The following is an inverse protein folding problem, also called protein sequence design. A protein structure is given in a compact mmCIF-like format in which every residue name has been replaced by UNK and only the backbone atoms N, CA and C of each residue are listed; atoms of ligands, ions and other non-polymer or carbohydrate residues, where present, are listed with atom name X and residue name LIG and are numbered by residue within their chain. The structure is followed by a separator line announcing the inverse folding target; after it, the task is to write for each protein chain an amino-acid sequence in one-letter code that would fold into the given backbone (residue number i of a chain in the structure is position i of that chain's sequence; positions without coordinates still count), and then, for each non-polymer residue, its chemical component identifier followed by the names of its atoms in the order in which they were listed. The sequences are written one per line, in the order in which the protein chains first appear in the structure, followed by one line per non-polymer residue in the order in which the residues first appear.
data_IF_547373034877
#
_entry.id   IF_547373034877
#
_cell.length_a   1.000
_cell.length_b   1.000
_cell.length_c   1.000
_cell.angle_alpha   90.00
_cell.angle_beta   90.00
_cell.angle_gamma   90.00
#
_symmetry.space_group_name_H-M   'P 1'
#
loop_
_entity.id
_entity.type
_entity.pdbx_description
1 polymer ?
#
# COMPACT_ATOMS: atom_id res chain seq x y z
N UNK A 1 0.24 -24.64 48.63
CA UNK A 1 -0.08 -23.82 47.10
C UNK A 1 0.82 -24.73 46.20
N UNK A 2 0.52 -24.04 45.01
CA UNK A 2 1.40 -24.65 44.05
C UNK A 2 2.44 -23.10 43.71
N UNK A 3 2.64 -22.17 44.22
CA UNK A 3 3.38 -21.19 44.20
C UNK A 3 3.12 -20.15 45.69
N UNK A 4 4.51 -19.68 45.92
CA UNK A 4 4.83 -18.94 47.14
C UNK A 4 4.60 -17.48 46.69
N UNK A 5 4.48 -16.74 47.89
CA UNK A 5 4.60 -15.26 48.20
C UNK A 5 5.66 -14.54 47.33
N UNK A 6 7.07 -15.38 47.89
CA UNK A 6 8.04 -14.70 47.11
C UNK A 6 8.71 -15.05 45.67
N UNK A 7 8.19 -15.96 44.99
CA UNK A 7 8.16 -16.15 43.46
C UNK A 7 7.23 -15.05 43.57
N UNK A 8 6.31 -14.92 44.12
CA UNK A 8 5.38 -13.28 43.12
C UNK A 8 5.90 -11.71 43.31
N UNK A 9 7.09 -11.71 44.71
CA UNK A 9 7.45 -10.51 44.93
C UNK A 9 8.56 -10.50 43.88
N UNK A 10 9.58 -11.49 43.81
CA UNK A 10 10.10 -11.57 42.57
C UNK A 10 9.58 -11.25 40.88
N UNK A 11 8.87 -11.70 40.89
CA UNK A 11 7.94 -11.38 39.47
C UNK A 11 7.45 -9.14 39.59
N UNK A 12 6.95 -9.67 40.57
CA UNK A 12 6.75 -7.87 40.88
C UNK A 12 7.45 -6.99 40.77
N UNK A 13 8.62 -6.99 41.59
CA UNK A 13 9.84 -6.74 41.57
C UNK A 13 10.45 -6.58 40.09
N UNK A 14 10.39 -7.49 39.37
CA UNK A 14 10.72 -7.39 37.94
C UNK A 14 9.88 -5.78 37.00
N UNK A 15 8.66 -6.49 37.60
CA UNK A 15 7.88 -5.14 36.65
C UNK A 15 7.85 -4.05 37.23
N UNK A 16 8.06 -3.43 38.64
CA UNK A 16 7.91 -2.45 39.17
C UNK A 16 9.64 -2.10 39.10
N UNK A 17 10.57 -2.77 38.95
CA UNK A 17 11.58 -2.14 38.64
C UNK A 17 11.68 -1.49 37.14
N UNK A 18 10.91 -2.21 36.15
CA UNK A 18 10.63 -1.70 34.82
C UNK A 18 10.26 -0.48 34.62
N UNK A 19 8.67 -0.08 35.27
CA UNK A 19 8.43 1.02 35.70
C UNK A 19 8.77 2.24 36.44
N UNK A 20 9.57 1.79 37.22
CA UNK A 20 10.63 3.14 37.97
C UNK A 20 11.43 3.84 36.96
N UNK A 21 12.34 2.03 36.16
CA UNK A 21 13.22 3.18 34.99
C UNK A 21 12.79 4.00 34.29
N UNK A 22 11.24 3.95 33.73
CA UNK A 22 10.52 4.65 32.83
C UNK A 22 10.23 5.82 33.13
N UNK A 23 10.54 6.24 34.54
CA UNK A 23 9.60 6.92 35.49
C UNK A 23 8.42 7.54 35.38
N UNK A 24 7.57 6.16 35.52
CA UNK A 24 5.91 5.89 35.58
C UNK A 24 5.74 6.98 37.31
N UNK A 25 6.65 6.77 37.83
CA UNK A 25 6.33 6.92 39.46
C UNK A 25 6.65 8.42 39.81
N UNK A 26 7.44 9.14 39.04
CA UNK A 26 7.95 10.26 38.84
C UNK A 26 6.50 11.36 38.78
N UNK A 27 6.52 12.39 39.55
CA UNK A 27 5.43 13.48 39.44
C UNK A 27 5.02 14.09 37.93
N UNK A 28 6.08 13.85 37.05
CA UNK A 28 6.71 14.67 35.60
C UNK A 28 7.86 14.38 34.97
N UNK A 29 7.57 12.93 34.40
CA UNK A 29 8.42 12.31 34.09
C UNK A 29 8.38 12.74 32.36
N UNK A 30 10.01 12.95 32.44
CA UNK A 30 10.95 13.62 31.16
C UNK A 30 10.05 13.54 29.70
N UNK A 31 9.24 12.38 29.80
CA UNK A 31 8.11 11.99 28.08
C UNK A 31 7.12 12.69 28.26
N UNK A 32 6.65 13.14 29.39
CA UNK A 32 5.04 13.86 29.50
C UNK A 32 5.07 15.05 29.05
N UNK A 33 6.04 15.96 28.56
CA UNK A 33 6.14 17.39 27.99
C UNK A 33 6.57 17.16 26.65
N UNK A 34 6.82 15.95 26.27
CA UNK A 34 6.76 15.77 24.57
C UNK A 34 5.52 16.39 23.64
N UNK A 35 6.21 17.55 22.92
CA UNK A 35 4.88 18.43 22.59
C UNK A 35 4.64 17.56 20.74
N UNK A 36 3.22 17.34 20.68
CA UNK A 36 3.11 16.75 19.58
C UNK A 36 3.05 17.63 18.13
N UNK A 37 3.90 18.47 17.91
CA UNK A 37 5.10 19.14 16.98
C UNK A 37 5.98 18.04 16.98
N UNK A 38 6.46 17.30 17.43
CA UNK A 38 7.57 16.40 17.28
C UNK A 38 6.92 15.13 16.20
N UNK A 39 5.77 15.01 16.36
CA UNK A 39 5.16 14.25 15.57
C UNK A 39 5.21 14.45 13.77
N UNK A 40 5.88 13.80 13.27
CA UNK A 40 6.30 13.98 11.83
C UNK A 40 6.85 15.28 11.27
N UNK A 41 8.05 15.33 12.42
CA UNK A 41 8.62 16.55 12.00
C UNK A 41 9.92 16.42 11.05
N UNK A 42 10.32 17.33 10.50
CA UNK A 42 11.30 17.75 9.37
C UNK A 42 12.61 16.63 9.89
N UNK A 43 12.84 16.51 11.19
CA UNK A 43 13.91 15.19 11.64
C UNK A 43 13.59 13.88 11.75
N UNK A 44 12.35 13.65 11.91
CA UNK A 44 11.19 12.38 11.87
C UNK A 44 11.21 12.00 9.96
N UNK A 45 10.87 13.08 9.49
CA UNK A 45 11.10 12.68 7.74
C UNK A 45 12.24 12.42 7.23
N UNK A 46 13.54 13.03 7.92
CA UNK A 46 14.87 13.20 7.24
C UNK A 46 14.99 11.68 7.58
N UNK A 47 14.26 10.90 9.40
CA UNK A 47 15.09 9.46 9.38
C UNK A 47 14.55 8.43 8.63
N UNK A 48 13.37 8.64 8.27
CA UNK A 48 12.06 8.20 7.82
C UNK A 48 12.77 7.77 5.97
N UNK A 49 13.01 9.39 5.68
CA UNK A 49 13.82 8.92 4.36
C UNK A 49 15.38 8.22 4.03
N UNK A 50 16.05 7.66 5.10
CA UNK A 50 17.32 7.37 5.46
C UNK A 50 16.99 5.96 5.83
N UNK A 51 16.13 5.53 6.39
CA UNK A 51 15.17 4.38 6.83
C UNK A 51 15.10 3.59 5.38
N UNK A 52 14.59 4.72 4.32
CA UNK A 52 14.40 3.48 3.31
C UNK A 52 15.14 3.23 2.30
N UNK A 53 16.26 4.03 2.09
CA UNK A 53 17.50 4.29 1.81
C UNK A 53 18.09 3.19 1.72
N UNK A 54 18.43 2.88 3.00
CA UNK A 54 19.46 1.80 3.84
C UNK A 54 18.32 0.65 3.59
N UNK A 55 17.04 0.35 3.81
CA UNK A 55 16.65 -0.69 3.61
C UNK A 55 16.52 -1.34 1.97
N UNK A 56 16.89 -0.67 1.14
CA UNK A 56 16.71 -1.25 -0.14
C UNK A 56 18.16 -1.82 -0.32
N UNK A 57 17.77 -3.10 -1.41
CA UNK A 57 18.74 -3.84 -1.86
C UNK A 57 18.48 -3.76 -3.20
N UNK A 58 20.13 -4.01 -3.80
CA UNK A 58 20.08 -3.83 -5.35
C UNK A 58 20.33 -5.46 -5.68
N UNK A 59 19.22 -6.49 -5.74
CA UNK A 59 19.38 -8.07 -6.29
C UNK A 59 20.30 -7.93 -7.64
N UNK A 60 20.13 -7.31 -8.50
CA UNK A 60 20.86 -7.46 -10.13
C UNK A 60 20.74 -6.02 -10.41
N UNK A 61 22.12 -6.07 -11.45
CA UNK A 61 22.43 -4.57 -12.01
C UNK A 61 22.96 -5.67 -13.20
N UNK A 62 22.56 -6.22 -14.18
CA UNK A 62 22.80 -6.02 -15.82
C UNK A 62 23.68 -5.03 -16.09
N UNK A 63 25.08 -5.55 -16.95
CA UNK A 63 25.61 -4.43 -17.42
C UNK A 63 25.36 -2.89 -17.09
N UNK A 64 25.93 -3.01 -15.95
CA UNK A 64 25.39 -1.47 -15.09
C UNK A 64 24.43 -0.61 -15.63
N UNK A 65 23.46 -0.92 -16.10
CA UNK A 65 22.46 -0.31 -16.52
C UNK A 65 21.84 1.07 -15.91
N UNK A 66 21.89 0.77 -14.08
CA UNK A 66 21.96 1.26 -13.08
C UNK A 66 22.99 1.96 -12.56
N UNK A 67 23.33 3.30 -12.63
CA UNK A 67 22.07 4.45 -12.37
C UNK A 67 21.53 5.17 -13.84
N UNK A 68 20.29 4.84 -13.94
CA UNK A 68 19.56 5.79 -15.37
C UNK A 68 20.24 7.40 -15.59
N UNK A 69 20.37 7.31 -16.85
CA UNK A 69 20.39 8.62 -17.38
C UNK A 69 18.70 9.67 -17.26
N UNK A 70 18.84 10.69 -16.70
CA UNK A 70 17.14 11.02 -16.83
C UNK A 70 17.06 11.70 -18.14
N UNK A 71 18.35 11.61 -19.17
CA UNK A 71 17.38 12.05 -20.53
C UNK A 71 16.81 11.31 -21.08
N UNK A 72 16.63 9.62 -20.59
CA UNK A 72 16.13 8.44 -20.84
C UNK A 72 14.37 8.91 -21.49
N UNK A 73 13.63 8.10 -22.12
CA UNK A 73 12.26 8.25 -21.99
C UNK A 73 11.86 7.17 -21.52
N UNK A 74 11.55 7.44 -20.13
CA UNK A 74 11.04 6.45 -19.51
C UNK A 74 9.77 6.12 -19.24
N UNK A 75 8.95 4.66 -18.93
CA UNK A 75 7.84 4.04 -18.84
C UNK A 75 8.03 3.45 -17.61
N UNK A 76 6.50 3.99 -16.10
CA UNK A 76 6.31 3.82 -15.05
C UNK A 76 5.53 2.97 -15.14
N UNK A 77 5.49 1.24 -14.90
CA UNK A 77 4.55 0.72 -15.07
C UNK A 77 4.15 -0.41 -13.39
N UNK A 78 3.07 -1.25 -13.66
CA UNK A 78 2.77 -2.16 -11.98
C UNK A 78 1.95 -1.80 -11.67
N UNK A 79 1.58 -2.38 -10.35
CA UNK A 79 0.38 -2.37 -9.69
C UNK A 79 0.46 -1.01 -8.07
N UNK A 80 2.12 -1.31 -8.33
CA UNK A 80 2.62 -0.31 -7.03
C UNK A 80 3.00 1.15 -7.45
N UNK A 81 3.28 1.36 -8.44
CA UNK A 81 3.80 2.29 -9.46
C UNK A 81 3.14 3.30 -8.64
N UNK A 82 2.07 3.73 -8.60
CA UNK A 82 1.32 4.91 -7.66
C UNK A 82 0.19 4.76 -6.41
N UNK A 83 0.32 3.44 -5.96
CA UNK A 83 -0.17 3.19 -4.45
C UNK A 83 0.49 3.94 -3.38
N UNK A 84 0.14 4.62 -2.48
CA UNK A 84 0.37 5.42 -1.72
C UNK A 84 0.48 4.39 -0.60
N UNK A 85 -0.79 3.53 -0.46
CA UNK A 85 -1.25 2.77 0.92
C UNK A 85 -0.29 1.81 1.25
N UNK A 86 -0.10 0.84 -0.41
CA UNK A 86 1.01 -0.39 -0.43
C UNK A 86 2.33 -0.37 0.23
N UNK A 87 2.66 1.03 -0.09
CA UNK A 87 4.11 1.57 1.51
C UNK A 87 4.03 1.67 2.51
N UNK A 88 3.47 1.46 3.35
CA UNK A 88 3.35 1.72 4.34
C UNK A 88 2.95 0.33 5.48
N UNK A 89 3.04 -0.82 4.55
CA UNK A 89 3.12 -2.04 5.28
C UNK A 89 1.90 -2.36 5.94
N UNK A 90 2.38 -3.44 6.57
CA UNK A 90 0.74 -4.01 8.11
C UNK A 90 0.88 -2.98 9.54
N UNK A 91 0.10 -2.69 10.09
CA UNK A 91 0.05 -2.23 11.23
C UNK A 91 0.25 -0.78 11.15
N UNK A 92 -0.05 0.06 10.01
CA UNK A 92 0.56 1.36 9.57
C UNK A 92 -0.13 2.49 10.74
N UNK A 93 0.29 3.57 10.75
CA UNK A 93 -0.16 5.04 11.14
C UNK A 93 -0.76 5.22 9.63
N UNK A 94 -1.45 6.38 9.45
CA UNK A 94 -1.68 7.26 8.16
C UNK A 94 -0.69 8.41 8.06
N UNK A 95 0.44 8.45 7.31
CA UNK A 95 1.34 9.31 7.11
C UNK A 95 0.20 10.93 6.67
N UNK A 96 0.83 11.66 6.62
CA UNK A 96 0.15 12.79 6.58
C UNK A 96 0.88 13.48 4.84
N UNK A 97 1.53 12.48 4.35
CA UNK A 97 1.79 12.68 2.71
C UNK A 97 2.90 11.69 2.59
N UNK A 98 1.94 10.72 1.64
CA UNK A 98 3.19 9.61 1.14
C UNK A 98 4.09 10.43 -0.69
N UNK A 99 4.93 9.57 -0.63
CA UNK A 99 5.57 10.21 -2.31
C UNK A 99 5.88 8.63 -2.74
N UNK A 100 4.72 8.44 -3.48
CA UNK A 100 4.88 7.37 -4.62
C UNK A 100 6.22 6.88 -5.45
N UNK A 101 6.22 5.91 -5.74
CA UNK A 101 7.28 5.38 -6.81
C UNK A 101 6.86 6.44 -7.89
N UNK A 102 6.18 6.35 -8.64
CA UNK A 102 5.63 7.21 -10.05
C UNK A 102 5.97 9.03 -9.22
N UNK A 103 5.78 9.05 -7.80
CA UNK A 103 6.11 10.54 -8.18
C UNK A 103 7.71 11.08 -7.40
N UNK A 104 8.30 9.62 -7.20
CA UNK A 104 9.66 9.60 -6.51
C UNK A 104 10.22 10.02 -8.01
N UNK A 105 10.41 9.12 -9.35
CA UNK A 105 10.69 8.85 -10.54
C UNK A 105 10.38 10.51 -11.26
N UNK A 106 8.91 11.03 -11.08
CA UNK A 106 8.83 12.23 -11.78
C UNK A 106 9.58 13.17 -11.10
N UNK A 107 9.67 13.36 -10.13
CA UNK A 107 10.68 14.38 -9.43
C UNK A 107 12.15 13.64 -10.15
N UNK A 108 12.71 12.89 -9.99
CA UNK A 108 13.88 12.96 -10.25
C UNK A 108 14.15 13.50 -11.82
N UNK A 109 13.09 13.08 -12.61
CA UNK A 109 13.52 13.13 -14.12
C UNK A 109 13.12 14.94 -14.24
N UNK A 110 12.86 15.55 -13.57
CA UNK A 110 12.17 16.95 -13.72
C UNK A 110 11.88 17.46 -15.29
N UNK A 111 11.21 16.06 -16.14
CA UNK A 111 10.84 16.47 -17.29
C UNK A 111 9.15 15.83 -17.60
N UNK A 112 7.95 15.89 -17.31
CA UNK A 112 6.93 15.00 -17.41
C UNK A 112 7.01 14.78 -18.86
N UNK A 113 7.54 15.07 -20.21
CA UNK A 113 7.56 15.23 -21.15
C UNK A 113 7.96 13.54 -21.66
N UNK A 114 8.92 12.87 -20.95
CA UNK A 114 10.01 12.13 -21.53
C UNK A 114 9.26 11.29 -19.86
N UNK A 115 8.08 11.03 -19.69
CA UNK A 115 7.21 9.85 -18.21
C UNK A 115 6.59 9.58 -18.74
N UNK A 116 5.83 7.97 -19.04
CA UNK A 116 4.94 7.43 -19.49
C UNK A 116 4.51 6.85 -18.62
N UNK A 117 3.20 7.17 -17.66
CA UNK A 117 2.33 5.93 -16.77
C UNK A 117 1.62 4.88 -17.99
N UNK A 118 2.07 3.77 -17.21
CA UNK A 118 0.71 3.22 -17.61
C UNK A 118 0.66 1.80 -16.87
N UNK A 119 -0.48 1.71 -15.85
CA UNK A 119 -0.15 0.49 -14.52
C UNK A 119 -0.57 -0.69 -15.04
N UNK A 120 -1.32 -1.02 -16.32
CA UNK A 120 -0.68 -2.19 -16.81
C UNK A 120 -1.74 -3.52 -16.28
N UNK A 121 -1.64 -3.74 -15.16
CA UNK A 121 -2.01 -4.72 -14.69
C UNK A 121 -2.40 -4.58 -13.01
N UNK A 122 -2.97 -5.52 -12.60
CA UNK A 122 -3.43 -5.38 -10.68
C UNK A 122 -2.16 -6.22 -10.31
N UNK A 123 -2.52 -6.29 -8.73
CA UNK A 123 -1.59 -7.25 -8.10
C UNK A 123 -1.41 -8.64 -8.51
N UNK A 124 -3.02 -9.27 -8.52
CA UNK A 124 -3.69 -10.66 -9.18
C UNK A 124 -4.33 -11.22 -9.63
N UNK A 125 -5.05 -10.37 -10.37
CA UNK A 125 -6.60 -10.29 -10.98
C UNK A 125 -6.35 -9.75 -11.86
N UNK A 126 -6.97 -10.24 -13.31
CA UNK A 126 -6.59 -9.39 -14.70
C UNK A 126 -7.91 -8.30 -15.13
N UNK A 127 -7.84 -7.82 -13.38
CA UNK A 127 -8.44 -6.75 -13.71
C UNK A 127 -8.11 -5.47 -13.28
N UNK A 128 -8.29 -4.21 -13.84
CA UNK A 128 -8.25 -2.95 -13.55
C UNK A 128 -9.24 -2.02 -12.98
N UNK A 129 -9.37 -1.33 -11.92
CA UNK A 129 -9.95 0.22 -12.09
C UNK A 129 -9.25 1.38 -12.34
N UNK A 130 -9.83 2.08 -13.38
CA UNK A 130 -9.61 2.85 -13.72
C UNK A 130 -10.40 4.28 -13.21
N UNK A 131 -9.60 4.73 -11.89
CA UNK A 131 -10.43 5.82 -11.71
C UNK A 131 -11.10 7.15 -12.06
N UNK A 132 -12.20 7.01 -11.58
CA UNK A 132 -13.02 8.52 -12.66
C UNK A 132 -13.55 9.20 -11.65
N UNK A 133 -13.06 9.42 -10.37
CA UNK A 133 -12.99 10.15 -9.00
C UNK A 133 -13.15 11.78 -9.71
N UNK A 134 -12.44 12.14 -10.35
CA UNK A 134 -12.09 13.07 -10.95
C UNK A 134 -13.73 13.75 -11.70
N UNK A 135 -14.32 12.79 -12.08
CA UNK A 135 -15.47 13.32 -12.74
C UNK A 135 -16.86 13.83 -11.63
N UNK A 136 -16.42 13.73 -10.23
CA UNK A 136 -17.41 13.22 -9.48
C UNK A 136 -17.07 15.25 -8.93
N UNK A 137 -18.24 15.81 -9.01
CA UNK A 137 -18.42 16.71 -8.64
C UNK A 137 -19.33 17.51 -7.37
N UNK A 138 -19.33 18.02 -6.04
CA UNK A 138 -20.09 18.45 -4.90
C UNK A 138 -21.09 19.81 -5.51
N UNK A 139 -21.32 20.53 -4.91
CA UNK A 139 -21.71 22.04 -4.66
C UNK A 139 -20.56 22.91 -3.89
N UNK A 140 -19.69 22.28 -3.14
CA UNK A 140 -18.69 23.13 -3.22
C UNK A 140 -17.08 22.63 -4.22
N UNK A 141 -17.44 22.09 -4.93
CA UNK A 141 -16.31 21.85 -6.08
C UNK A 141 -15.89 20.60 -6.21
N UNK A 142 -14.70 20.04 -6.90
CA UNK A 142 -14.52 18.59 -7.54
C UNK A 142 -14.81 18.21 -6.35
N UNK A 143 -15.31 16.76 -6.31
CA UNK A 143 -14.89 15.58 -5.47
C UNK A 143 -16.50 15.50 -4.82
N UNK A 144 -16.02 15.18 -3.54
CA UNK A 144 -17.42 14.99 -2.46
C UNK A 144 -17.61 16.09 -1.32
N UNK A 145 -18.36 16.26 -1.12
CA UNK A 145 -18.92 17.34 0.34
C UNK A 145 -19.24 16.26 0.89
N UNK A 146 -18.73 16.47 2.74
CA UNK A 146 -18.63 16.28 3.69
C UNK A 146 -19.20 16.81 4.69
N UNK A 147 -20.03 15.95 5.66
CA UNK A 147 -20.56 16.22 6.84
C UNK A 147 -20.24 15.36 7.95
N UNK A 148 -19.75 15.68 8.83
CA UNK A 148 -20.00 14.89 10.29
C UNK A 148 -20.24 15.48 11.59
N UNK A 149 -20.65 14.47 12.05
CA UNK A 149 -21.44 14.58 13.16
C UNK A 149 -20.67 13.66 14.23
N UNK A 150 -20.78 14.28 15.66
CA UNK A 150 -19.81 13.34 17.04
C UNK A 150 -21.11 12.80 17.56
N UNK A 151 -21.61 12.01 16.60
CA UNK A 151 -22.35 11.07 17.21
C UNK A 151 -22.69 9.87 15.95
N UNK A 152 -23.21 8.65 16.26
CA UNK A 152 -23.37 7.64 15.29
C UNK A 152 -25.21 8.17 14.45
N UNK A 153 -25.75 8.97 14.92
CA UNK A 153 -27.13 9.08 14.64
C UNK A 153 -27.60 9.96 13.60
N UNK A 154 -26.43 10.91 12.96
CA UNK A 154 -26.44 11.79 12.28
C UNK A 154 -27.34 13.11 12.96
N UNK A 155 -27.14 13.08 14.24
CA UNK A 155 -28.20 14.19 14.45
C UNK A 155 -27.60 15.82 14.95
N UNK A 156 -28.40 16.36 15.02
CA UNK A 156 -27.63 17.80 15.34
C UNK A 156 -26.91 18.43 14.46
N UNK A 157 -26.93 19.58 14.71
CA UNK A 157 -25.74 20.62 13.71
C UNK A 157 -24.40 19.01 12.93
N UNK A 158 -23.88 19.18 11.76
CA UNK A 158 -22.53 18.97 11.84
C UNK A 158 -21.64 19.82 12.89
N UNK A 159 -20.63 18.39 13.17
CA UNK A 159 -19.39 19.20 14.15
C UNK A 159 -18.45 19.44 13.21
N UNK A 160 -18.42 19.38 12.12
CA UNK A 160 -17.38 19.34 10.83
C UNK A 160 -18.06 19.32 9.56
N UNK A 161 -17.16 20.44 8.47
CA UNK A 161 -17.10 19.80 7.34
C UNK A 161 -16.25 19.72 6.67
N UNK A 162 -16.19 19.22 5.08
CA UNK A 162 -14.73 19.07 4.08
C UNK A 162 -15.18 18.87 3.02
N UNK A 163 -14.23 18.95 1.92
CA UNK A 163 -14.48 18.71 0.33
C UNK A 163 -13.36 17.97 0.41
N UNK A 164 -13.77 16.45 -0.35
CA UNK A 164 -12.80 15.53 -0.48
C UNK A 164 -12.28 15.90 -1.66
N UNK A 165 -11.36 16.32 -2.79
CA UNK A 165 -11.16 15.99 -3.93
C UNK A 165 -10.29 14.82 -4.99
N UNK A 166 -10.21 13.77 -4.10
CA UNK A 166 -9.30 12.44 -4.30
C UNK A 166 -9.99 11.89 -3.85
N UNK A 167 -9.73 10.23 -4.34
CA UNK A 167 -10.27 9.60 -3.39
C UNK A 167 -9.95 9.23 -2.32
N UNK A 168 -10.89 8.50 -1.29
CA UNK A 168 -10.88 8.63 0.26
C UNK A 168 -9.78 7.60 0.64
N UNK A 169 -9.16 8.38 1.69
CA UNK A 169 -8.05 7.41 2.02
C UNK A 169 -8.40 8.05 3.72
N UNK A 170 -9.31 7.58 4.50
CA UNK A 170 -9.85 8.12 5.87
C UNK A 170 -9.21 6.96 6.77
N UNK A 171 -8.76 7.40 8.09
CA UNK A 171 -8.59 6.41 9.26
C UNK A 171 -8.40 6.96 10.15
N UNK A 172 -8.97 6.52 11.64
CA UNK A 172 -8.84 7.21 13.06
C UNK A 172 -7.12 6.28 13.52
N UNK A 173 -6.86 5.06 12.84
CA UNK A 173 -5.71 5.13 13.41
C UNK A 173 -4.04 5.89 13.83
N UNK A 174 -3.87 5.51 15.00
CA UNK A 174 -3.00 6.58 15.53
C UNK A 174 -3.19 8.19 15.83
N UNK A 175 -4.72 7.52 16.36
CA UNK A 175 -5.33 9.22 16.66
C UNK A 175 -5.52 10.37 15.66
N UNK A 176 -5.47 9.42 14.20
CA UNK A 176 -5.84 10.43 13.33
C UNK A 176 -7.63 10.94 13.41
N UNK A 177 -8.06 11.76 13.02
CA UNK A 177 -9.10 12.60 12.77
C UNK A 177 -9.76 12.52 11.32
N UNK A 178 -10.83 11.85 11.14
CA UNK A 178 -11.65 12.14 9.46
C UNK A 178 -11.88 13.54 9.18
N UNK A 179 -11.91 14.55 10.30
CA UNK A 179 -11.83 15.93 10.01
C UNK A 179 -11.34 16.61 11.02
N UNK A 180 -10.85 17.95 11.16
CA UNK A 180 -10.65 18.82 12.40
C UNK A 180 -12.06 18.96 12.89
N UNK A 181 -12.41 18.82 14.65
CA UNK A 181 -13.13 19.05 15.28
C UNK A 181 -14.33 17.46 15.17
N UNK A 182 -13.98 16.89 14.58
CA UNK A 182 -14.60 15.14 14.13
C UNK A 182 -13.98 14.44 15.39
N UNK A 183 -14.82 13.99 16.01
CA UNK A 183 -14.05 12.77 17.83
C UNK A 183 -13.56 11.35 16.44
N UNK A 184 -12.16 10.65 17.55
CA UNK A 184 -12.11 9.58 17.36
C UNK A 184 -12.66 8.46 17.01
N UNK A 185 -13.66 8.57 18.30
CA UNK A 185 -14.98 7.77 18.00
C UNK A 185 -16.37 8.01 18.39
N UNK A 186 -17.33 7.20 18.11
CA UNK A 186 -18.88 7.75 17.80
C UNK A 186 -19.24 8.51 17.28
N UNK A 187 -18.94 8.92 15.91
CA UNK A 187 -18.96 9.64 14.67
C UNK A 187 -19.72 9.35 13.63
N UNK A 188 -20.57 9.94 12.75
CA UNK A 188 -20.82 9.74 11.42
C UNK A 188 -20.57 10.83 10.23
N UNK A 189 -20.82 10.32 9.21
CA UNK A 189 -20.56 11.29 8.11
C UNK A 189 -21.38 11.11 6.77
N UNK A 190 -21.56 11.93 6.07
CA UNK A 190 -22.25 11.96 4.85
C UNK A 190 -21.57 12.23 4.13
N UNK A 191 -21.19 11.79 2.67
CA UNK A 191 -20.22 12.57 1.80
C UNK A 191 -21.14 11.84 0.27
N UNK A 192 -21.61 13.92 -0.22
CA UNK A 192 -22.25 13.83 -1.24
C UNK A 192 -21.51 14.07 -2.60
N UNK A 193 -21.78 13.72 -4.19
CA UNK A 193 -21.47 14.07 -4.89
C UNK A 193 -22.42 13.72 -6.01
N UNK A 194 -22.42 14.65 -7.20
CA UNK A 194 -23.31 14.31 -8.52
C UNK A 194 -21.61 13.85 -9.29
N UNK A 195 -21.61 12.58 -9.72
CA UNK A 195 -21.26 12.04 -10.67
C UNK A 195 -21.81 11.99 -12.00
N UNK A 196 -20.92 13.04 -13.25
CA UNK A 196 -21.08 12.78 -14.47
C UNK A 196 -20.10 11.85 -15.13
N UNK A 197 -20.27 10.39 -16.00
CA UNK A 197 -19.49 10.07 -16.48
C UNK A 197 -18.94 10.50 -17.73
N UNK A 198 -18.03 10.42 -18.31
CA UNK A 198 -18.01 11.18 -19.70
C UNK A 198 -18.14 9.86 -20.91
N UNK A 199 -17.88 8.51 -20.57
CA UNK A 199 -18.17 7.24 -21.42
C UNK A 199 -19.13 6.81 -20.75
N UNK A 200 -19.69 5.73 -21.20
CA UNK A 200 -20.57 4.60 -20.84
C UNK A 200 -20.01 3.67 -20.66
N UNK A 201 -20.44 3.01 -19.58
CA UNK A 201 -20.28 1.36 -19.07
C UNK A 201 -20.51 0.91 -17.37
N UNK A 202 -19.26 0.09 -17.30
CA UNK A 202 -19.70 -0.70 -16.23
C UNK A 202 -18.72 0.02 -14.71
N UNK A 203 -19.16 0.56 -13.95
CA UNK A 203 -18.74 1.18 -12.94
C UNK A 203 -18.23 0.55 -11.63
N UNK A 204 -17.17 0.89 -10.60
CA UNK A 204 -17.37 0.03 -9.58
C UNK A 204 -16.99 1.64 -8.60
N UNK A 205 -18.34 1.36 -7.39
CA UNK A 205 -17.62 2.13 -6.49
C UNK A 205 -16.86 0.88 -5.48
N UNK A 206 -15.78 1.25 -5.27
CA UNK A 206 -15.16 0.51 -4.34
C UNK A 206 -14.65 0.66 -2.93
N UNK A 207 -15.05 0.09 -2.15
CA UNK A 207 -14.66 0.27 -0.27
C UNK A 207 -13.53 -0.59 0.22
N UNK A 208 -12.59 0.39 1.06
CA UNK A 208 -12.23 -0.76 2.06
C UNK A 208 -12.32 -0.10 3.12
N UNK A 209 -12.88 -0.89 4.15
CA UNK A 209 -14.02 -0.26 5.20
C UNK A 209 -14.12 -1.10 6.20
N UNK A 210 -13.47 -0.23 7.53
CA UNK A 210 -13.95 -0.87 9.01
C UNK A 210 -15.13 0.47 9.38
N UNK A 211 -16.39 -0.11 9.12
CA UNK A 211 -17.56 0.45 10.28
C UNK A 211 -18.91 0.20 8.96
N UNK A 212 -19.90 0.87 9.36
CA UNK A 212 -20.85 1.25 8.26
C UNK A 212 -21.15 1.98 7.17
N UNK A 213 -21.44 1.42 6.08
CA UNK A 213 -21.84 2.16 4.91
C UNK A 213 -22.52 1.90 4.58
N UNK A 214 -23.45 3.04 4.01
CA UNK A 214 -24.69 2.64 3.37
C UNK A 214 -24.29 3.88 1.57
N UNK A 215 -24.36 3.09 0.83
CA UNK A 215 -24.19 3.65 -0.11
C UNK A 215 -25.46 4.01 -0.98
N UNK A 216 -26.34 5.13 -1.46
CA UNK A 216 -27.13 5.94 -2.58
C UNK A 216 -26.78 6.25 -3.70
N UNK A 217 -27.21 5.94 -4.75
CA UNK A 217 -27.44 6.61 -5.78
C UNK A 217 -29.09 6.80 -6.41
N UNK A 218 -29.33 7.86 -6.50
CA UNK A 218 -30.09 8.69 -6.82
C UNK A 218 -30.89 8.55 -5.77
N UNK A 219 -30.94 8.40 -4.61
CA UNK A 219 -32.00 8.66 -3.37
C UNK A 219 -32.21 6.89 -3.20
N UNK A 220 -31.76 5.94 -4.14
CA UNK A 220 -31.91 4.97 -3.62
C UNK A 220 -30.65 4.18 -3.10
N UNK A 221 -30.91 3.18 -1.94
CA UNK A 221 -29.78 2.26 -1.58
C UNK A 221 -29.48 1.32 -2.47
N UNK A 222 -28.28 0.97 -3.00
CA UNK A 222 -27.57 0.02 -3.64
C UNK A 222 -26.45 -0.69 -2.79
N UNK A 223 -26.15 -0.62 -1.92
CA UNK A 223 -25.18 -1.23 -1.38
C UNK A 223 -25.07 -0.65 0.51
N UNK A 224 -25.32 -1.69 1.08
CA UNK A 224 -25.52 -1.86 3.07
C UNK A 224 -24.65 -2.71 3.74
N UNK A 225 -24.05 -2.18 3.91
CA UNK A 225 -22.78 -3.58 4.64
C UNK A 225 -22.41 -2.58 6.30
N UNK A 226 -21.58 -3.29 7.33
CA UNK A 226 -21.06 -3.91 8.17
C UNK A 226 -19.43 -4.14 8.49
N UNK A 227 -18.84 -3.86 8.59
CA UNK A 227 -17.46 -4.83 8.62
C UNK A 227 -17.12 -4.96 10.26
N UNK A 228 -17.29 -5.15 11.29
CA UNK A 228 -17.08 -5.95 12.76
C UNK A 228 -15.71 -5.69 12.93
N UNK A 229 -14.71 -6.82 12.51
CA UNK A 229 -13.46 -6.99 12.76
C UNK A 229 -12.37 -6.70 11.73
N UNK A 230 -11.88 -5.49 11.81
CA UNK A 230 -11.04 -4.97 10.58
C UNK A 230 -11.64 -4.84 9.55
N UNK A 231 -10.87 -3.61 8.75
CA UNK A 231 -11.17 -2.90 7.30
C UNK A 231 -11.21 -4.72 6.60
N UNK A 232 -12.45 -4.37 5.18
CA UNK A 232 -12.59 -5.37 4.68
C UNK A 232 -13.09 -4.73 2.80
N UNK A 233 -12.74 -5.27 1.81
CA UNK A 233 -13.49 -4.98 0.96
C UNK A 233 -14.17 -4.92 0.35
N UNK A 234 -14.91 -4.20 0.09
CA UNK A 234 -16.56 -3.80 -0.10
C UNK A 234 -16.86 -3.33 -1.42
N UNK A 235 -17.25 -3.56 -2.82
CA UNK A 235 -17.64 -3.24 -4.00
C UNK A 235 -19.11 -2.93 -4.25
N UNK A 236 -19.48 -2.23 -5.24
CA UNK A 236 -21.37 -2.29 -5.64
C UNK A 236 -20.78 -1.85 -7.44
N UNK A 237 -21.17 -2.66 -8.38
CA UNK A 237 -21.14 -2.62 -9.87
C UNK A 237 -22.48 -1.93 -10.48
N UNK A 238 -21.92 -0.95 -11.34
CA UNK A 238 -23.56 -0.72 -11.93
C UNK A 238 -22.89 -0.01 -13.47
N UNK A 239 -24.20 0.05 -14.40
CA UNK A 239 -24.14 0.44 -15.55
C UNK A 239 -24.35 2.07 -15.76
N UNK A 240 -23.36 2.92 -16.00
CA UNK A 240 -23.59 4.17 -16.20
C UNK A 240 -23.76 4.71 -17.73
N UNK A 241 -24.58 5.67 -17.99
CA UNK A 241 -24.29 6.17 -19.21
C UNK A 241 -23.34 7.59 -19.45
N UNK A 242 -22.80 8.08 -20.54
CA UNK A 242 -22.16 9.46 -20.74
C UNK A 242 -23.12 10.21 -20.45
N UNK A 243 -22.47 11.27 -19.92
CA UNK A 243 -23.23 12.87 -19.72
C UNK A 243 -24.28 12.68 -19.13
N UNK A 244 -24.66 11.50 -18.40
CA UNK A 244 -26.33 11.47 -17.64
C UNK A 244 -25.48 11.34 -16.19
N UNK A 245 -25.99 12.45 -15.44
CA UNK A 245 -25.72 12.80 -13.79
C UNK A 245 -26.52 11.84 -12.75
N UNK A 246 -25.34 11.49 -11.69
CA UNK A 246 -25.66 10.26 -11.01
C UNK A 246 -25.83 11.23 -9.52
N UNK A 247 -26.80 11.04 -8.41
CA UNK A 247 -26.58 11.70 -7.49
C UNK A 247 -25.83 10.74 -6.48
N UNK A 248 -24.78 10.80 -5.78
CA UNK A 248 -24.23 10.03 -5.23
C UNK A 248 -23.71 10.39 -3.85
N UNK A 249 -24.54 9.28 -2.56
CA UNK A 249 -24.45 10.11 -1.47
C UNK A 249 -23.90 8.56 -0.45
N UNK A 250 -22.59 8.87 0.15
CA UNK A 250 -22.21 7.37 0.98
C UNK A 250 -22.55 8.02 2.61
N UNK A 251 -22.92 7.29 3.33
CA UNK A 251 -23.24 7.51 5.04
C UNK A 251 -22.40 6.60 5.52
N UNK A 252 -21.65 7.15 6.44
CA UNK A 252 -20.50 6.34 7.19
C UNK A 252 -21.01 6.34 8.51
N UNK A 253 -21.07 5.51 9.38
CA UNK A 253 -21.02 4.59 10.91
C UNK A 253 -19.86 4.34 11.49
N UNK A 254 -19.56 5.16 12.48
CA UNK A 254 -18.54 4.61 13.20
C UNK A 254 -19.47 3.55 13.77
N UNK A 255 -18.35 2.76 14.24
CA UNK A 255 -19.27 1.03 14.86
C UNK A 255 -17.76 0.79 15.86
N UNK A 256 -16.83 0.28 15.85
CA UNK A 256 -15.71 0.03 17.30
C UNK A 256 -14.43 -0.07 16.40
N UNK A 257 -13.50 0.19 17.68
CA UNK A 257 -12.10 0.26 17.50
C UNK A 257 -11.14 1.36 16.75
N UNK A 258 -10.64 1.38 15.95
CA UNK A 258 -10.11 2.29 14.49
C UNK A 258 -11.28 2.36 13.80
N UNK A 259 -11.83 3.13 12.64
CA UNK A 259 -12.74 3.72 12.06
C UNK A 259 -11.77 3.73 10.64
N UNK A 260 -11.98 3.25 9.73
CA UNK A 260 -11.54 3.30 8.12
C UNK A 260 -12.44 3.34 6.97
N UNK A 261 -12.36 4.33 5.96
CA UNK A 261 -12.82 4.82 5.03
C UNK A 261 -11.97 5.12 3.84
N UNK A 262 -11.88 4.13 3.37
CA UNK A 262 -11.08 4.37 1.67
C UNK A 262 -12.53 4.22 0.38
N UNK A 263 -12.20 5.01 -0.05
CA UNK A 263 -13.32 4.98 -1.29
C UNK A 263 -13.26 5.13 -3.05
N UNK A 264 -12.82 4.40 -3.73
CA UNK A 264 -13.09 5.33 -5.30
C UNK A 264 -14.18 4.63 -6.05
N UNK A 265 -13.87 5.50 -6.99
CA UNK A 265 -15.01 4.89 -7.98
C UNK A 265 -14.05 4.76 -9.66
N UNK A 266 -14.49 4.08 -9.96
CA UNK A 266 -13.65 3.53 -11.75
C UNK A 266 -14.52 2.49 -12.72
N UNK A 267 -14.36 2.77 -13.89
CA UNK A 267 -14.26 2.00 -14.67
C UNK A 267 -13.57 0.51 -14.73
N UNK A 268 -14.88 -0.56 -14.27
CA UNK A 268 -13.16 -1.49 -14.71
C UNK A 268 -13.28 -2.36 -15.64
N UNK A 269 -11.97 -2.53 -15.94
CA UNK A 269 -11.41 -3.25 -17.48
C UNK A 269 -10.82 -4.46 -17.49
N UNK A 270 -10.75 -5.62 -18.24
CA UNK A 270 -9.76 -6.08 -18.20
C UNK A 270 -8.02 -6.08 -18.17
N UNK A 271 -7.57 -6.63 -17.83
CA UNK A 271 -6.39 -6.39 -18.16
C UNK A 271 -6.12 -6.51 -19.47
N UNK A 272 -5.39 -5.97 -20.96
CA UNK A 272 -4.70 -5.93 -21.90
C UNK A 272 -3.06 -5.67 -21.96
N UNK A 273 -2.76 -6.95 -22.02
CA UNK A 273 -1.49 -6.62 -21.64
C UNK A 273 -0.49 -6.17 -22.83
N UNK A 274 -1.31 -6.74 -23.91
CA UNK A 274 -0.86 -6.28 -25.09
C UNK A 274 -1.10 -4.82 -25.55
N UNK A 275 -2.13 -4.36 -25.18
CA UNK A 275 -2.31 -2.93 -25.33
C UNK A 275 -1.35 -2.24 -24.29
N UNK A 276 -1.29 -2.96 -23.31
CA UNK A 276 -0.54 -2.02 -22.21
C UNK A 276 1.06 -1.76 -22.72
N UNK A 277 1.50 -2.64 -23.45
CA UNK A 277 2.96 -2.89 -24.23
C UNK A 277 2.88 -1.85 -25.09
N UNK A 278 2.27 -2.10 -25.94
CA UNK A 278 1.69 -1.22 -27.12
C UNK A 278 1.95 0.23 -26.83
N UNK A 279 1.07 0.78 -24.91
CA UNK A 279 0.94 1.86 -24.64
C UNK A 279 2.35 2.47 -24.27
N UNK A 280 3.71 1.90 -24.22
CA UNK A 280 4.86 1.92 -23.80
C UNK A 280 6.33 2.01 -24.97
N UNK A 281 5.57 1.08 -26.09
CA UNK A 281 6.38 1.15 -27.10
C UNK A 281 7.31 2.27 -27.52
N UNK A 282 7.58 3.10 -27.51
CA UNK A 282 8.37 4.37 -27.16
C UNK A 282 9.60 4.70 -25.94
N UNK A 283 9.18 4.07 -25.13
CA UNK A 283 10.01 4.09 -23.57
C UNK A 283 11.38 3.73 -24.38
N UNK A 284 12.73 4.27 -23.42
CA UNK A 284 13.84 3.22 -23.81
C UNK A 284 13.89 2.46 -22.70
N UNK A 285 13.45 2.67 -21.62
CA UNK A 285 13.47 1.75 -20.38
C UNK A 285 12.14 1.72 -19.70
N UNK A 286 11.45 0.61 -18.96
CA UNK A 286 10.55 0.63 -18.28
C UNK A 286 10.89 0.30 -16.87
N UNK A 287 10.40 0.97 -15.56
CA UNK A 287 10.26 0.55 -14.57
C UNK A 287 9.37 -0.12 -13.80
N UNK A 288 9.26 -1.66 -14.20
CA UNK A 288 8.20 -1.88 -13.34
C UNK A 288 7.89 -1.81 -12.04
N UNK A 289 6.97 -1.18 -11.36
CA UNK A 289 6.74 -1.20 -10.02
C UNK A 289 5.61 -2.24 -9.58
N UNK A 290 6.36 -3.42 -8.70
CA UNK A 290 4.91 -4.76 -8.85
C UNK A 290 5.93 -5.28 -7.36
N UNK A 291 5.18 -6.64 -7.41
CA UNK A 291 5.51 -7.52 -5.74
C UNK A 291 3.96 -7.82 -5.63
N UNK A 292 3.59 -7.53 -4.39
CA UNK A 292 2.07 -7.49 -3.51
C UNK A 292 2.14 -6.52 -2.66
N UNK A 293 1.29 -6.84 -1.80
CA UNK A 293 0.67 -5.59 -0.86
C UNK A 293 0.56 -5.98 0.52
N UNK A 294 0.47 -5.14 1.66
CA UNK A 294 0.06 -5.23 2.96
C UNK A 294 -1.56 -5.89 2.99
N UNK A 295 -2.80 -5.58 1.69
CA UNK A 295 -3.66 -5.75 1.11
C UNK A 295 -3.87 -7.11 0.91
N UNK A 296 -3.02 -7.66 0.73
CA UNK A 296 -3.10 -9.41 0.20
C UNK A 296 -2.56 -10.35 1.86
N UNK A 297 -1.41 -9.28 2.18
CA UNK A 297 -0.18 -10.61 3.48
C UNK A 297 -1.01 -9.85 4.91
N UNK A 298 -1.24 -10.64 5.27
CA UNK A 298 -1.75 -9.87 6.90
C UNK A 298 -2.21 -10.48 7.59
N UNK A 299 -2.65 -10.52 9.22
CA UNK A 299 -3.22 -11.48 9.81
C UNK A 299 -4.62 -11.30 9.36
N UNK A 300 -5.17 -12.70 9.39
CA UNK A 300 -7.14 -12.66 9.72
C UNK A 300 -7.51 -12.10 8.48
N UNK A 301 -6.96 -11.81 7.52
CA UNK A 301 -7.55 -11.18 6.39
C UNK A 301 -8.35 -11.56 5.84
N UNK A 302 -9.81 -11.06 5.03
CA UNK A 302 -10.59 -11.75 4.45
C UNK A 302 -10.19 -11.79 2.78
N UNK A 303 -8.95 -12.34 2.87
CA UNK A 303 -8.17 -12.06 1.17
C UNK A 303 -8.80 -13.64 0.78
N UNK A 304 -9.03 -14.06 -0.12
CA UNK A 304 -9.59 -15.88 -1.00
C UNK A 304 -8.76 -15.64 -2.55
N UNK A 305 -7.39 -15.09 -2.90
CA UNK A 305 -7.09 -15.04 -4.18
C UNK A 305 -5.85 -16.17 -5.05
N UNK A 306 -5.86 -16.52 -6.11
CA UNK A 306 -4.59 -16.65 -6.32
C UNK A 306 -3.32 -16.73 -5.45
N UNK A 307 -2.64 -17.62 -4.94
CA UNK A 307 -1.68 -17.69 -3.93
C UNK A 307 -1.98 -16.60 -2.90
N UNK A 308 -2.79 -16.52 -2.06
CA UNK A 308 -3.40 -15.69 -0.98
C UNK A 308 -4.90 -16.26 -0.07
N UNK A 309 -4.66 -16.81 0.85
CA UNK A 309 -5.71 -17.02 1.73
C UNK A 309 -5.64 -16.61 3.03
N UNK A 310 -6.75 -16.02 3.19
CA UNK A 310 -7.27 -15.42 5.34
C UNK A 310 -5.56 -14.78 5.32
N UNK A 311 -4.77 -14.04 4.43
CA UNK A 311 -3.71 -13.10 4.51
C UNK A 311 -2.64 -13.65 4.21
N UNK A 312 -2.29 -15.37 4.60
CA UNK A 312 -1.38 -15.87 4.82
C UNK A 312 -1.03 -16.40 2.75
N UNK A 313 0.18 -16.09 2.42
CA UNK A 313 0.94 -16.66 1.02
C UNK A 313 0.56 -18.35 0.85
N UNK A 314 -0.12 -18.53 0.15
CA UNK A 314 -0.38 -20.18 -0.52
C UNK A 314 0.70 -20.88 -1.88
N UNK A 315 1.14 -19.27 -2.28
CA UNK A 315 2.58 -19.49 -3.34
C UNK A 315 3.65 -17.99 -2.92
N UNK A 316 4.80 -18.67 -3.37
CA UNK A 316 6.47 -17.60 -2.87
C UNK A 316 6.13 -16.61 -4.75
N UNK A 317 5.87 -17.03 -5.33
CA UNK A 317 6.36 -16.57 -6.62
C UNK A 317 5.37 -15.11 -6.49
N UNK A 318 5.91 -14.51 -8.08
CA UNK A 318 5.63 -13.49 -8.41
C UNK A 318 4.14 -13.69 -9.08
N UNK A 319 2.59 -12.78 -8.24
CA UNK A 319 1.69 -13.04 -9.17
C UNK A 319 1.68 -13.41 -10.50
N UNK A 320 0.67 -14.25 -11.10
CA UNK A 320 1.01 -14.71 -12.86
C UNK A 320 1.04 -13.52 -13.27
N UNK A 321 -0.08 -12.62 -13.17
CA UNK A 321 -0.30 -10.98 -14.35
C UNK A 321 0.88 -10.50 -14.58
N UNK A 322 1.25 -10.23 -13.43
CA UNK A 322 2.59 -9.45 -13.06
C UNK A 322 3.65 -10.24 -14.13
N UNK A 323 4.15 -11.66 -14.12
CA UNK A 323 4.82 -12.17 -14.56
C UNK A 323 4.57 -12.10 -16.06
N UNK A 324 3.29 -12.37 -16.68
CA UNK A 324 2.93 -12.16 -17.73
C UNK A 324 3.56 -10.52 -18.15
N UNK A 325 3.06 -10.02 -17.90
CA UNK A 325 3.48 -8.58 -17.87
C UNK A 325 4.77 -8.10 -18.22
N UNK A 326 5.75 -8.64 -17.05
CA UNK A 326 6.94 -8.83 -17.36
C UNK A 326 7.74 -8.65 -18.48
N UNK A 327 7.23 -10.65 -18.62
CA UNK A 327 7.96 -11.46 -20.02
C UNK A 327 7.40 -10.50 -21.17
N UNK A 328 6.09 -10.09 -21.44
CA UNK A 328 5.44 -9.43 -22.54
C UNK A 328 6.22 -8.21 -22.72
N UNK A 329 6.58 -7.32 -22.00
CA UNK A 329 7.51 -5.96 -21.72
C UNK A 329 9.00 -6.71 -22.61
N UNK A 330 9.58 -7.70 -21.84
CA UNK A 330 10.82 -8.65 -22.14
C UNK A 330 10.49 -8.86 -24.10
N UNK A 331 9.76 -9.65 -24.22
CA UNK A 331 9.46 -10.05 -25.70
C UNK A 331 9.64 -8.88 -26.71
N UNK A 332 8.91 -8.07 -25.99
CA UNK A 332 8.99 -6.04 -27.03
C UNK A 332 9.73 -6.14 -26.88
N UNK A 333 11.23 -6.62 -26.51
CA UNK A 333 12.35 -5.71 -26.57
C UNK A 333 12.93 -4.71 -25.24
N UNK A 334 12.20 -4.89 -24.53
CA UNK A 334 12.00 -3.66 -23.54
C UNK A 334 13.18 -4.01 -22.30
N UNK A 335 14.20 -2.63 -22.00
CA UNK A 335 14.85 -3.15 -20.98
C UNK A 335 14.11 -2.87 -19.52
N UNK A 336 13.40 -4.04 -18.80
CA UNK A 336 12.89 -3.89 -17.56
C UNK A 336 13.57 -3.88 -16.55
N UNK A 337 13.60 -2.91 -15.77
CA UNK A 337 14.01 -2.25 -14.22
C UNK A 337 12.76 -3.16 -13.70
N UNK A 338 12.76 -4.24 -12.47
CA UNK A 338 11.91 -4.11 -11.67
C UNK A 338 12.26 -3.81 -9.86
N UNK A 339 11.14 -2.95 -9.56
CA UNK A 339 11.11 -2.74 -8.70
C UNK A 339 10.18 -3.45 -7.50
N UNK A 340 10.61 -4.53 -6.82
CA UNK A 340 9.65 -5.39 -6.18
C UNK A 340 9.41 -4.89 -4.84
N UNK A 341 7.96 -4.73 -4.41
CA UNK A 341 8.02 -4.36 -3.09
C UNK A 341 7.20 -5.93 -2.99
N UNK A 342 7.42 -6.14 -1.22
CA UNK A 342 7.06 -6.90 -0.89
C UNK A 342 7.05 -7.12 0.82
N UNK A 343 6.50 -7.19 1.56
CA UNK A 343 6.81 -7.77 3.20
C UNK A 343 7.67 -8.95 3.42
N UNK A 344 7.55 -9.85 2.13
CA UNK A 344 7.99 -11.86 2.39
C UNK A 344 9.06 -12.10 1.16
N UNK A 345 9.51 -13.05 0.92
CA UNK A 345 10.77 -13.64 0.26
C UNK A 345 9.38 -13.38 -1.16
N UNK A 346 10.07 -13.21 -2.10
CA UNK A 346 9.32 -13.89 -3.26
C UNK A 346 10.29 -14.48 -4.48
N UNK A 347 9.67 -15.81 -4.73
CA UNK A 347 10.76 -16.88 -5.70
C UNK A 347 10.40 -16.14 -7.19
N UNK A 348 11.20 -15.20 -7.54
CA UNK A 348 11.48 -14.49 -8.79
C UNK A 348 12.38 -14.93 -10.40
N UNK A 349 12.83 -15.83 -10.12
CA UNK A 349 13.57 -17.02 -10.95
C UNK A 349 13.83 -16.33 -12.37
N UNK A 350 12.72 -16.24 -12.84
CA UNK A 350 11.95 -15.97 -14.37
C UNK A 350 12.44 -13.95 -14.24
N UNK A 351 12.44 -13.45 -13.22
CA UNK A 351 12.08 -11.79 -13.52
C UNK A 351 13.46 -11.57 -13.54
N UNK A 352 14.56 -12.74 -12.82
CA UNK A 352 15.76 -12.25 -13.34
C UNK A 352 16.61 -12.70 -14.78
N UNK A 353 15.47 -13.79 -15.13
CA UNK A 353 16.20 -13.41 -17.23
C UNK A 353 15.27 -12.38 -17.69
N UNK A 354 14.01 -11.83 -17.67
CA UNK A 354 13.54 -10.91 -17.75
C UNK A 354 13.70 -9.21 -17.58
N UNK A 355 14.73 -9.20 -16.69
CA UNK A 355 15.02 -7.91 -16.22
C UNK A 355 16.78 -7.47 -16.28
N UNK A 356 16.57 -6.39 -16.41
CA UNK A 356 17.93 -5.59 -16.70
C UNK A 356 18.48 -5.26 -15.22
N UNK A 357 17.41 -5.22 -14.13
CA UNK A 357 17.84 -5.19 -13.04
C UNK A 357 16.60 -4.83 -11.93
N UNK A 358 16.93 -5.20 -10.62
CA UNK A 358 15.79 -5.64 -9.58
C UNK A 358 16.15 -5.29 -8.41
N UNK A 359 15.82 -4.06 -7.84
CA UNK A 359 15.33 -3.72 -6.63
C UNK A 359 14.23 -4.06 -5.87
N UNK A 360 14.66 -4.80 -4.45
CA UNK A 360 14.19 -5.11 -3.55
C UNK A 360 14.03 -3.50 -3.04
N UNK A 361 12.68 -3.34 -2.93
CA UNK A 361 11.90 -2.12 -1.96
C UNK A 361 11.32 -2.03 -0.59
N UNK A 362 10.53 -3.50 -0.40
CA UNK A 362 9.85 -3.61 1.03
C UNK A 362 8.51 -3.02 0.36
N UNK A 363 8.02 -2.60 2.18
CA UNK A 363 7.08 -1.75 2.41
C UNK A 363 7.51 -0.38 2.93
N UNK A 364 8.42 0.81 1.58
CA UNK A 364 9.21 1.87 1.97
C UNK A 364 8.73 2.54 2.74
N UNK A 365 7.78 2.98 3.26
CA UNK A 365 7.43 4.36 4.09
C UNK A 365 6.83 5.66 3.24
N UNK A 366 6.48 6.41 3.86
CA UNK A 366 6.10 7.67 3.49
C UNK A 366 7.16 8.26 2.24
N UNK A 367 8.66 7.85 2.54
CA UNK A 367 9.36 8.55 1.38
C UNK A 367 10.00 7.38 0.78
N UNK A 368 9.72 6.12 0.44
CA UNK A 368 9.88 5.12 -0.31
C UNK A 368 10.05 5.54 -1.91
N UNK A 369 9.04 6.56 -2.53
CA UNK A 369 9.47 6.43 -3.76
C UNK A 369 10.31 7.80 -3.86
N UNK A 370 10.68 8.27 -3.26
CA UNK A 370 12.14 9.23 -3.02
C UNK A 370 13.55 8.51 -2.84
N UNK A 371 13.38 7.71 -1.72
CA UNK A 371 14.42 6.36 -1.71
C UNK A 371 14.71 5.55 -2.82
N UNK A 372 13.57 5.01 -3.73
CA UNK A 372 13.69 4.45 -4.51
C UNK A 372 13.95 4.85 -6.45
N UNK A 373 13.63 6.25 -6.81
CA UNK A 373 14.22 7.19 -7.62
C UNK A 373 15.83 7.48 -7.56
N UNK A 374 15.94 8.22 -6.15
CA UNK A 374 17.36 8.08 -5.62
C UNK A 374 18.59 6.84 -5.98
N UNK A 375 18.24 5.69 -5.77
CA UNK A 375 18.72 4.92 -5.76
C UNK A 375 18.89 4.13 -7.78
N UNK A 376 18.20 4.39 -8.71
CA UNK A 376 17.52 4.10 -9.73
C UNK A 376 18.23 5.12 -10.82
N UNK A 377 18.37 6.55 -10.10
CA UNK A 377 19.14 7.32 -10.68
C UNK A 377 20.17 8.15 -10.27
N UNK A 378 20.96 7.47 -9.22
CA UNK A 378 22.07 7.21 -8.86
C UNK A 378 22.70 8.33 -7.84
N UNK A 379 21.68 9.17 -7.12
CA UNK A 379 21.85 9.98 -5.82
C UNK A 379 22.24 9.30 -4.57
N UNK A 380 22.07 8.30 -4.43
CA UNK A 380 21.88 7.27 -3.58
C UNK A 380 22.69 5.89 -3.74
N UNK A 381 23.79 5.47 -3.49
CA UNK A 381 24.21 3.74 -3.48
C UNK A 381 23.80 2.97 -2.99
N UNK A 382 22.72 2.07 -2.87
CA UNK A 382 22.01 1.07 -2.33
C UNK A 382 23.39 -0.15 -1.84
N UNK A 383 23.28 0.59 0.10
CA UNK A 383 24.02 -0.64 0.57
C UNK A 383 23.46 -1.49 1.82
N UNK A 384 21.81 -1.78 0.96
CA UNK A 384 20.57 -3.04 1.92
C UNK A 384 21.58 -4.15 1.66
N UNK A 385 21.11 -4.94 2.61
CA UNK A 385 21.60 -6.69 2.31
C UNK A 385 20.01 -7.44 2.74
N UNK A 386 20.21 -8.94 2.03
CA UNK A 386 18.79 -9.51 1.86
C UNK A 386 19.30 -9.94 3.76
N UNK A 387 17.48 -9.44 4.99
CA UNK A 387 18.31 -10.28 5.87
C UNK A 387 17.17 -11.71 5.92
N UNK A 388 17.09 -12.40 4.65
CA UNK A 388 16.14 -13.41 5.10
C UNK A 388 16.50 -14.02 3.63
N UNK A 389 16.31 -15.40 3.60
CA UNK A 389 16.92 -16.17 2.15
C UNK A 389 15.86 -15.96 1.16
N UNK A 390 15.93 -15.73 0.27
CA UNK A 390 15.31 -15.87 -1.35
C UNK A 390 15.18 -17.25 -1.88
N UNK A 391 14.09 -18.07 -2.16
CA UNK A 391 14.20 -19.28 -2.80
C UNK A 391 13.42 -19.06 -3.79
N UNK A 392 13.86 -20.00 -5.16
CA UNK A 392 13.99 -20.05 -6.25
C UNK A 392 12.24 -20.38 -6.49
N UNK A 393 11.95 -21.38 -6.02
CA UNK A 393 10.21 -21.65 -5.54
C UNK A 393 10.17 -22.42 -4.81
N UNK A 394 8.60 -22.94 -4.51
CA UNK A 394 8.15 -23.31 -3.55
C UNK A 394 8.40 -24.54 -3.35
N UNK A 395 9.20 -25.81 -3.92
CA UNK A 395 9.22 -26.45 -4.13
C UNK A 395 10.77 -26.72 -2.97
N UNK A 396 11.15 -25.46 -3.17
CA UNK A 396 12.77 -25.70 -1.94
C UNK A 396 12.26 -25.70 -0.79
N UNK A 397 10.94 -25.15 -0.46
CA UNK A 397 10.39 -25.26 0.88
C UNK A 397 10.23 -26.53 1.41
N UNK A 398 10.43 -26.44 3.05
CA UNK A 398 9.98 -27.75 3.73
C UNK A 398 8.23 -27.93 3.35
N UNK A 399 7.50 -28.90 3.87
CA UNK A 399 5.93 -29.00 3.88
C UNK A 399 5.64 -28.16 5.08
N UNK A 400 5.24 -27.27 5.08
CA UNK A 400 4.33 -26.55 6.03
C UNK A 400 4.00 -26.85 7.22
N UNK A 401 4.14 -28.29 7.54
CA UNK A 401 3.74 -28.58 9.13
C UNK A 401 4.58 -29.72 9.42
N UNK A 402 5.76 -29.17 8.98
CA UNK A 402 7.23 -29.53 9.16
C UNK A 402 7.94 -28.69 9.88
N UNK A 403 7.80 -28.55 11.54
CA UNK A 403 8.33 -27.90 12.47
C UNK A 403 9.46 -28.03 12.70
N UNK A 404 10.23 -29.32 12.04
CA UNK A 404 11.69 -29.16 12.13
C UNK A 404 12.49 -28.35 11.99
N UNK A 405 14.12 -27.83 12.53
CA UNK A 405 15.08 -26.50 11.96
C UNK A 405 15.56 -26.74 10.55
N UNK A 406 15.51 -28.42 10.43
CA UNK A 406 16.25 -28.75 9.60
C UNK A 406 16.18 -28.73 8.17
N UNK A 407 16.49 -28.01 7.20
CA UNK A 407 16.10 -27.66 5.88
C UNK A 407 15.61 -26.02 5.91
N UNK A 408 15.34 -25.47 7.05
CA UNK A 408 14.86 -24.10 7.28
C UNK A 408 15.95 -22.84 7.24
N UNK A 409 15.29 -21.70 7.09
CA UNK A 409 16.53 -20.60 6.74
C UNK A 409 17.92 -20.56 5.98
N UNK A 410 18.12 -19.60 6.43
CA UNK A 410 19.85 -19.34 5.79
C UNK A 410 20.84 -20.71 6.20
N UNK A 411 20.56 -21.11 7.86
CA UNK A 411 21.32 -21.86 8.55
C UNK A 411 21.13 -23.37 7.71
N UNK A 412 20.37 -23.66 7.54
CA UNK A 412 20.20 -25.17 7.38
C UNK A 412 19.84 -25.21 6.40
N UNK A 413 18.96 -24.81 5.49
CA UNK A 413 18.83 -24.86 3.81
C UNK A 413 20.37 -25.25 3.34
N UNK A 414 19.93 -26.08 2.56
CA UNK A 414 21.16 -26.79 1.63
C UNK A 414 21.57 -26.70 0.04
N UNK A 415 19.88 -26.19 -0.02
CA UNK A 415 20.02 -25.88 -1.51
C UNK A 415 20.68 -24.76 -2.18
N UNK A 416 20.85 -24.43 -3.47
CA UNK A 416 21.38 -23.55 -3.69
C UNK A 416 20.09 -21.95 -4.02
N UNK A 417 19.68 -21.34 -3.09
CA UNK A 417 18.92 -20.11 -3.26
C UNK A 417 18.98 -19.29 -4.38
N UNK A 418 17.87 -18.23 -4.52
CA UNK A 418 18.23 -17.65 -5.36
C UNK A 418 19.20 -15.95 -5.14
N UNK A 419 18.86 -15.70 -4.16
CA UNK A 419 19.69 -14.57 -3.64
C UNK A 419 19.52 -15.20 -1.93
N UNK A 420 21.34 -15.45 -1.65
CA UNK A 420 21.15 -15.78 -0.05
C UNK A 420 20.96 -14.78 0.91
N UNK A 421 20.66 -15.06 2.05
CA UNK A 421 20.80 -14.08 3.32
C UNK A 421 22.26 -13.31 3.09
N UNK A 422 22.11 -12.38 3.21
CA UNK A 422 23.27 -11.19 3.27
C UNK A 422 23.58 -10.45 2.24
N UNK A 423 23.09 -11.19 1.04
CA UNK A 423 22.86 -10.84 -0.49
C UNK A 423 22.74 -9.67 -0.75
N UNK A 424 23.62 -8.32 -1.38
CA UNK A 424 23.12 -7.30 -1.85
C UNK A 424 24.03 -6.30 -2.96
N UNK A 425 24.07 -6.04 -3.82
CA UNK A 425 25.19 -5.39 -4.54
C UNK A 425 24.99 -3.83 -4.18
N UNK A 426 26.11 -3.06 -4.62
CA UNK A 426 26.36 -1.45 -4.04
C UNK A 426 26.91 -0.92 -5.18
#
# INVERSE_FOLDING_TARGET
GLIDEKEIDISLKRLLTARFELGEMDEQPAWAEIPTSVLNSKEHQALALRMARESLVLLQNKNNILPLNTNLKVAVMGPNANDSVMQWGNYNGTPKRTITILDGIRSAMGKDDKLIYEQGCSWVERKLIHSVFSQCKSENGPGFSARYWNNTEFKGEPAATAQLSTPFHLCTSGATVFAPGVNLTDFSAVYQSVFTPRESGDVVFDFYCYGSVKLLVDGKEVKNFTNKHGSRPQAHGMRVEAGKSYDIEIRFQYFASDAQLNFDIGFKEECDIQRSVAKVKDADIVIFAGGISPQLEGEEMGVDLPGFKRGDRTDIELPAVQREMIKALHDAGKKVIFVNCSGSPIAMEAETEHCQAILQAWYPGQSGGKAVAEVLFGDYTPAGRLPVTFYRSLSQLPDFEDYNMAGHTYRFFKGEPLFSFGYGLS
#
